data_IF_430488948451
#
_entry.id   IF_430488948451
#
_cell.length_a   1.000
_cell.length_b   1.000
_cell.length_c   1.000
_cell.angle_alpha   90.00
_cell.angle_beta   90.00
_cell.angle_gamma   90.00
#
_symmetry.space_group_name_H-M   'P 1'
#
loop_
_entity.id
_entity.type
_entity.pdbx_description
1 polymer ?
#
# COMPACT_ATOMS: atom_id res chain seq x y z
N UNK A 1 -18.69 56.34 44.38
CA UNK A 1 -19.93 55.74 42.95
C UNK A 1 -19.07 54.78 42.58
N UNK A 2 -19.18 53.31 42.81
CA UNK A 2 -18.41 52.12 42.40
C UNK A 2 -19.55 51.26 41.32
N UNK A 3 -19.31 51.36 39.78
CA UNK A 3 -20.34 50.52 39.09
C UNK A 3 -19.68 48.94 39.06
N UNK A 4 -20.54 48.29 39.60
CA UNK A 4 -20.25 46.75 39.45
C UNK A 4 -19.93 46.01 37.98
N UNK A 5 -18.92 45.70 37.57
CA UNK A 5 -18.70 45.18 36.07
C UNK A 5 -19.66 43.40 36.21
N UNK A 6 -20.45 43.22 35.30
CA UNK A 6 -21.05 42.47 35.14
C UNK A 6 -20.53 41.01 35.11
N UNK A 7 -20.18 39.55 35.54
CA UNK A 7 -19.23 38.98 34.22
C UNK A 7 -20.08 38.19 33.23
N UNK A 8 -19.04 38.38 32.34
CA UNK A 8 -19.38 37.74 30.72
C UNK A 8 -19.60 35.94 31.06
N UNK A 9 -20.96 35.93 30.58
CA UNK A 9 -21.82 34.95 30.23
C UNK A 9 -20.13 33.72 29.08
N UNK A 10 -20.38 32.59 29.88
CA UNK A 10 -19.22 31.79 28.74
C UNK A 10 -19.86 31.66 27.64
N UNK A 11 -18.49 31.50 26.76
CA UNK A 11 -19.42 30.71 24.96
C UNK A 11 -19.80 29.57 25.10
N UNK A 12 -21.03 29.46 24.63
CA UNK A 12 -21.95 28.25 24.67
C UNK A 12 -21.14 27.02 23.74
N UNK A 13 -20.71 26.04 24.33
CA UNK A 13 -20.28 24.58 23.67
C UNK A 13 -20.70 24.78 22.32
N UNK A 14 -19.90 24.94 21.02
CA UNK A 14 -19.87 24.51 19.65
C UNK A 14 -20.18 23.69 19.73
N UNK A 15 -21.77 23.42 18.48
CA UNK A 15 -22.43 22.26 18.19
C UNK A 15 -21.56 21.31 17.28
N UNK A 16 -21.43 19.93 17.43
CA UNK A 16 -20.65 18.62 17.14
C UNK A 16 -20.87 19.66 15.46
N UNK A 17 -19.44 19.16 14.54
CA UNK A 17 -19.76 19.93 13.09
C UNK A 17 -20.27 18.31 12.74
N UNK A 18 -21.20 18.50 12.29
CA UNK A 18 -22.12 17.26 11.16
C UNK A 18 -21.10 17.37 10.38
N UNK A 19 -20.20 15.64 10.27
CA UNK A 19 -19.07 15.59 9.27
C UNK A 19 -19.87 15.00 8.23
N UNK A 20 -19.58 15.57 6.74
CA UNK A 20 -20.11 15.02 5.81
C UNK A 20 -20.57 13.55 5.84
N UNK A 21 -21.24 13.23 4.94
CA UNK A 21 -20.71 11.47 4.97
C UNK A 21 -19.31 10.49 4.31
N UNK A 22 -19.01 10.14 4.79
CA UNK A 22 -17.41 8.90 4.28
C UNK A 22 -17.94 8.72 2.65
N UNK A 23 -17.53 8.90 1.66
CA UNK A 23 -18.42 8.71 0.25
C UNK A 23 -17.39 7.79 -0.37
N UNK A 24 -16.14 6.81 0.72
CA UNK A 24 -15.43 5.58 0.77
C UNK A 24 -16.40 5.15 1.24
N UNK A 25 -17.95 5.22 2.57
CA UNK A 25 -18.16 3.86 3.12
C UNK A 25 -18.84 2.90 1.98
N UNK A 26 -19.96 3.26 1.08
CA UNK A 26 -20.30 1.87 0.33
C UNK A 26 -19.49 1.09 -0.13
N UNK A 27 -17.73 1.26 -0.50
CA UNK A 27 -17.18 0.15 -0.72
C UNK A 27 -17.01 -0.71 -0.08
N UNK A 28 -17.20 -0.82 1.51
CA UNK A 28 -17.43 -1.85 2.69
C UNK A 28 -19.08 -2.52 2.37
N UNK A 29 -19.36 -2.20 1.52
CA UNK A 29 -21.11 -3.22 1.46
C UNK A 29 -20.68 -3.70 -0.24
N UNK A 30 -20.19 -3.85 -1.00
CA UNK A 30 -19.92 -4.83 -1.85
C UNK A 30 -19.66 -5.73 -2.03
N UNK A 31 -20.21 -6.93 -2.79
CA UNK A 31 -20.49 -7.92 -2.43
C UNK A 31 -18.78 -8.95 -2.07
N UNK A 32 -18.85 -8.89 -0.94
CA UNK A 32 -17.32 -10.23 -0.94
C UNK A 32 -16.61 -9.17 0.17
N UNK A 33 -17.09 -8.31 0.06
CA UNK A 33 -15.68 -7.12 0.42
C UNK A 33 -15.63 -6.93 1.64
N UNK A 34 -16.86 -7.00 3.17
CA UNK A 34 -16.44 -6.50 3.99
C UNK A 34 -15.81 -8.32 4.84
N UNK A 35 -16.13 -9.18 4.29
CA UNK A 35 -15.60 -10.45 4.07
C UNK A 35 -14.40 -10.74 4.34
N UNK A 36 -13.94 -10.14 3.04
CA UNK A 36 -12.69 -10.41 2.85
C UNK A 36 -11.60 -9.20 3.57
N UNK A 37 -11.91 -8.13 3.39
CA UNK A 37 -11.44 -6.77 4.58
C UNK A 37 -11.38 -7.29 5.95
N UNK A 38 -12.12 -8.09 6.82
CA UNK A 38 -12.03 -8.44 8.15
C UNK A 38 -11.12 -10.13 8.10
N UNK A 39 -10.92 -10.95 6.93
CA UNK A 39 -9.99 -12.11 6.96
C UNK A 39 -8.85 -11.41 6.66
N UNK A 40 -7.95 -10.69 6.47
CA UNK A 40 -6.98 -9.89 5.98
C UNK A 40 -6.74 -9.00 6.96
N UNK A 41 -7.39 -8.51 7.79
CA UNK A 41 -6.90 -7.60 9.11
C UNK A 41 -7.10 -9.28 9.97
N UNK A 42 -7.90 -9.78 10.01
CA UNK A 42 -7.31 -11.14 10.88
C UNK A 42 -5.84 -11.58 10.98
N UNK A 43 -6.09 -11.97 9.65
CA UNK A 43 -4.40 -12.65 9.51
C UNK A 43 -3.52 -11.80 9.39
N UNK A 44 -3.51 -10.25 9.01
CA UNK A 44 -2.62 -9.54 9.70
C UNK A 44 -2.26 -9.24 11.40
N UNK A 45 -3.21 -9.17 12.11
CA UNK A 45 -3.10 -9.33 13.39
C UNK A 45 -2.66 -10.75 14.16
N UNK A 46 -3.21 -11.78 13.56
CA UNK A 46 -2.15 -13.13 14.07
C UNK A 46 -0.89 -12.94 14.03
N UNK A 47 -0.08 -12.45 12.75
CA UNK A 47 1.16 -11.90 12.40
C UNK A 47 1.91 -11.52 13.22
N UNK A 48 1.07 -10.15 13.11
CA UNK A 48 1.74 -8.72 14.08
C UNK A 48 1.67 -9.58 16.45
N UNK A 49 0.99 -10.74 16.36
CA UNK A 49 0.92 -11.33 17.61
C UNK A 49 2.12 -12.37 17.66
N UNK A 50 2.83 -12.27 16.71
CA UNK A 50 3.68 -13.52 16.50
C UNK A 50 5.35 -12.97 17.93
N UNK A 51 5.16 -14.17 18.74
CA UNK A 51 6.50 -13.74 19.14
C UNK A 51 7.80 -13.73 19.38
N UNK A 52 8.51 -14.10 17.87
CA UNK A 52 9.36 -13.67 17.17
C UNK A 52 9.66 -11.61 16.81
N UNK A 53 8.50 -11.36 17.12
CA UNK A 53 7.85 -9.82 16.48
C UNK A 53 8.65 -8.79 17.70
N UNK A 54 8.56 -9.56 19.01
CA UNK A 54 9.21 -8.50 20.32
C UNK A 54 10.35 -8.41 20.22
N UNK A 55 11.49 -9.20 19.31
CA UNK A 55 13.43 -9.13 19.52
C UNK A 55 13.51 -9.07 18.11
N UNK A 56 12.84 -9.66 16.96
CA UNK A 56 13.58 -9.82 15.63
C UNK A 56 12.78 -8.99 14.58
N UNK A 57 11.78 -8.07 14.74
CA UNK A 57 10.74 -7.51 14.07
C UNK A 57 11.40 -6.86 12.63
N UNK A 58 12.76 -6.50 13.01
CA UNK A 58 13.95 -5.50 12.10
C UNK A 58 13.98 -6.67 11.15
N UNK A 59 14.39 -7.84 11.75
CA UNK A 59 15.08 -8.72 10.82
C UNK A 59 13.82 -9.54 10.09
N UNK A 60 12.65 -9.74 10.52
CA UNK A 60 11.73 -10.04 9.66
C UNK A 60 11.27 -8.89 8.82
N UNK A 61 10.96 -7.67 8.69
CA UNK A 61 11.30 -6.87 8.28
C UNK A 61 11.55 -6.42 7.07
N UNK A 62 12.95 -6.86 6.87
CA UNK A 62 14.15 -6.91 5.45
C UNK A 62 13.89 -8.07 5.10
N UNK A 63 13.54 -9.05 5.68
CA UNK A 63 13.33 -10.23 4.75
C UNK A 63 12.08 -10.06 4.12
N UNK A 64 10.93 -10.21 4.70
CA UNK A 64 9.57 -9.52 4.07
C UNK A 64 9.92 -8.33 3.15
N UNK A 65 10.32 -7.23 2.90
CA UNK A 65 11.14 -6.28 2.10
C UNK A 65 11.48 -7.00 0.80
N UNK A 66 12.82 -7.94 1.42
CA UNK A 66 13.38 -9.28 -0.09
C UNK A 66 12.55 -9.67 -0.78
N UNK A 67 11.78 -10.75 -0.17
CA UNK A 67 10.55 -11.37 -1.14
C UNK A 67 9.64 -10.48 -1.68
N UNK A 68 9.23 -9.47 -0.90
CA UNK A 68 8.43 -8.55 -1.19
C UNK A 68 8.96 -8.12 -3.02
N UNK A 69 9.84 -7.39 -3.05
CA UNK A 69 10.78 -7.16 -4.05
C UNK A 69 10.78 -8.06 -5.21
N UNK A 70 11.41 -9.23 -5.26
CA UNK A 70 11.36 -10.72 -5.80
C UNK A 70 10.39 -10.51 -6.32
N UNK A 71 8.90 -10.19 -5.34
CA UNK A 71 7.60 -10.96 -6.14
C UNK A 71 6.69 -10.03 -7.00
N UNK A 72 7.03 -8.72 -6.62
CA UNK A 72 7.30 -7.21 -7.20
C UNK A 72 7.57 -7.36 -8.52
N UNK A 73 8.85 -7.88 -8.47
CA UNK A 73 9.33 -7.99 -10.16
C UNK A 73 9.24 -9.08 -10.98
N UNK A 74 8.84 -10.35 -10.02
CA UNK A 74 8.04 -11.08 -10.95
C UNK A 74 6.52 -10.70 -11.11
N UNK A 75 5.74 -10.59 -10.68
CA UNK A 75 4.64 -10.02 -11.72
C UNK A 75 5.02 -8.86 -12.86
N UNK A 76 5.89 -8.27 -13.10
CA UNK A 76 6.64 -7.52 -14.03
C UNK A 76 7.30 -8.11 -14.75
N UNK A 77 7.35 -9.60 -15.05
CA UNK A 77 7.76 -10.67 -15.65
C UNK A 77 9.36 -11.01 -15.53
N UNK A 78 10.32 -10.12 -14.43
CA UNK A 78 11.41 -10.38 -14.37
C UNK A 78 11.81 -11.61 -12.72
N UNK A 79 11.62 -13.03 -13.13
CA UNK A 79 11.31 -13.83 -11.93
C UNK A 79 12.75 -13.95 -11.66
N UNK A 80 13.64 -14.08 -10.44
CA UNK A 80 14.58 -14.15 -10.18
C UNK A 80 14.66 -15.52 -9.18
N UNK A 81 15.34 -16.66 -8.83
CA UNK A 81 15.54 -17.19 -7.50
C UNK A 81 15.68 -16.51 -6.57
N UNK A 82 15.59 -16.63 -5.25
CA UNK A 82 15.69 -15.94 -3.67
C UNK A 82 16.93 -15.98 -3.32
N UNK A 83 17.82 -16.82 -3.48
CA UNK A 83 19.18 -17.77 -3.43
C UNK A 83 19.74 -16.76 -4.38
N UNK A 84 19.89 -16.12 -5.13
CA UNK A 84 20.50 -15.32 -6.27
C UNK A 84 20.31 -13.62 -5.89
N UNK A 85 19.35 -13.76 -5.64
CA UNK A 85 18.77 -12.24 -4.87
C UNK A 85 19.55 -12.20 -3.27
N UNK A 86 19.49 -12.74 -2.72
CA UNK A 86 20.56 -13.01 -1.54
C UNK A 86 21.75 -12.50 -1.56
N UNK A 87 22.53 -13.27 -2.63
CA UNK A 87 23.78 -13.19 -2.80
C UNK A 87 24.39 -12.06 -3.17
N UNK A 88 23.38 -11.28 -3.92
CA UNK A 88 23.49 -9.46 -4.65
C UNK A 88 24.30 -9.80 -6.10
N UNK A 89 23.77 -10.71 -6.74
CA UNK A 89 23.94 -11.17 -7.83
C UNK A 89 23.51 -10.59 -9.44
N UNK A 90 22.09 -10.54 -9.24
CA UNK A 90 20.93 -9.78 -9.32
C UNK A 90 21.11 -8.13 -10.14
N UNK A 91 21.40 -8.64 -11.61
CA UNK A 91 21.65 -7.24 -12.11
C UNK A 91 20.31 -6.41 -12.76
N UNK A 92 19.08 -7.53 -13.04
CA UNK A 92 18.01 -6.85 -13.58
C UNK A 92 17.71 -5.76 -12.70
N UNK A 93 17.26 -4.30 -14.36
CA UNK A 93 16.94 -3.35 -13.48
C UNK A 93 15.54 -3.15 -13.27
N UNK A 94 14.81 -4.52 -13.59
CA UNK A 94 13.00 -4.04 -12.73
C UNK A 94 13.34 -4.68 -11.53
N UNK A 95 14.47 -5.76 -11.22
CA UNK A 95 14.55 -6.37 -9.78
C UNK A 95 15.03 -5.31 -9.10
N UNK A 96 16.14 -4.68 -9.15
CA UNK A 96 17.09 -3.69 -8.69
C UNK A 96 16.41 -2.27 -8.12
N UNK A 97 15.03 -2.53 -9.23
CA UNK A 97 14.14 -1.07 -8.62
C UNK A 97 12.90 -1.43 -7.84
N UNK A 98 12.62 -2.55 -7.81
CA UNK A 98 12.15 -3.25 -7.03
C UNK A 98 12.81 -3.50 -5.42
N UNK A 99 13.42 -3.72 -5.69
CA UNK A 99 14.81 -3.98 -4.08
C UNK A 99 14.78 -2.37 -3.56
N UNK A 100 14.58 -0.80 -4.31
CA UNK A 100 15.09 -0.09 -4.03
C UNK A 100 13.55 0.85 -3.24
N UNK A 101 12.85 0.41 -4.48
CA UNK A 101 11.30 1.22 -3.51
C UNK A 101 10.94 0.11 -2.18
N UNK A 102 11.36 -1.24 -2.09
CA UNK A 102 10.87 -1.85 -0.68
C UNK A 102 11.97 -1.64 0.36
N UNK A 103 13.24 -1.16 0.25
CA UNK A 103 14.25 -1.02 0.87
C UNK A 103 13.72 0.75 1.47
N UNK A 104 13.29 1.36 0.85
CA UNK A 104 13.13 3.08 0.71
C UNK A 104 11.57 3.32 1.65
N UNK A 105 10.26 2.17 1.65
CA UNK A 105 9.47 2.32 2.04
C UNK A 105 9.62 3.11 3.44
N UNK A 106 9.99 2.84 4.23
CA UNK A 106 10.32 3.24 5.83
C UNK A 106 10.77 4.41 6.33
N UNK A 107 11.34 5.18 5.24
CA UNK A 107 11.47 6.47 4.87
C UNK A 107 10.46 6.65 4.42
N UNK A 108 9.32 7.05 3.95
CA UNK A 108 8.53 7.49 3.25
C UNK A 108 7.64 7.60 4.50
N UNK A 109 7.33 6.54 5.42
CA UNK A 109 5.68 6.38 6.21
C UNK A 109 5.51 7.95 6.69
N UNK A 110 6.10 8.53 7.02
CA UNK A 110 5.83 9.96 8.12
C UNK A 110 5.28 11.01 6.37
N UNK A 111 5.59 10.89 5.72
CA UNK A 111 5.82 11.89 4.73
C UNK A 111 4.60 11.48 3.33
N UNK A 112 3.97 10.84 3.64
CA UNK A 112 3.00 9.58 2.69
C UNK A 112 1.66 10.91 3.42
N UNK A 113 1.31 10.38 3.83
CA UNK A 113 -0.14 11.07 4.52
C UNK A 113 -0.09 12.84 4.24
N UNK A 114 1.12 13.55 4.25
CA UNK A 114 1.54 14.97 4.10
C UNK A 114 1.71 15.30 2.50
N UNK A 115 2.61 14.70 1.85
CA UNK A 115 3.20 15.05 0.61
C UNK A 115 2.98 13.66 -0.35
N UNK A 116 2.09 13.27 -0.60
CA UNK A 116 2.11 11.91 -1.13
C UNK A 116 2.12 12.24 -3.02
N UNK A 117 2.47 12.92 -3.40
CA UNK A 117 2.86 13.45 -4.84
C UNK A 117 4.43 13.58 -4.89
N UNK A 118 5.01 14.29 -3.86
CA UNK A 118 6.69 13.59 -3.68
C UNK A 118 7.26 12.47 -3.35
N UNK A 119 6.05 11.60 -2.75
CA UNK A 119 6.46 10.35 -2.75
C UNK A 119 6.59 9.60 -3.60
N UNK A 120 5.06 9.84 -4.10
CA UNK A 120 5.28 9.11 -5.75
C UNK A 120 5.99 9.23 -6.79
N UNK A 121 6.10 10.45 -6.66
CA UNK A 121 7.77 10.82 -7.25
C UNK A 121 9.18 9.95 -7.24
N UNK A 122 8.96 10.11 -6.11
CA UNK A 122 10.78 9.42 -5.54
C UNK A 122 10.31 7.75 -5.58
N UNK A 123 9.25 7.52 -5.55
CA UNK A 123 8.96 5.36 -5.64
C UNK A 123 9.27 5.49 -7.29
N UNK A 124 8.51 6.39 -7.93
CA UNK A 124 9.19 6.74 -9.54
C UNK A 124 10.76 6.55 -9.47
N UNK A 125 11.69 7.38 -9.20
CA UNK A 125 12.87 7.66 -9.47
C UNK A 125 13.68 6.32 -8.99
N UNK A 126 13.01 5.64 -7.74
CA UNK A 126 13.67 4.39 -7.00
C UNK A 126 13.07 3.15 -7.67
N UNK A 127 12.19 3.17 -8.36
CA UNK A 127 12.14 2.00 -9.29
C UNK A 127 12.33 2.22 -10.96
N UNK A 128 12.66 3.16 -11.48
CA UNK A 128 12.81 3.78 -12.53
C UNK A 128 14.47 3.87 -13.05
N UNK A 129 15.01 4.06 -12.38
CA UNK A 129 16.59 4.70 -12.57
C UNK A 129 16.84 4.58 -13.52
N UNK A 130 17.18 2.74 -13.81
CA UNK A 130 18.12 1.96 -14.90
C UNK A 130 16.93 1.70 -16.31
N UNK A 131 15.48 1.88 -16.08
CA UNK A 131 14.80 1.87 -16.90
C UNK A 131 13.95 3.16 -17.63
N UNK A 132 14.07 4.03 -17.26
CA UNK A 132 13.65 5.62 -17.95
C UNK A 132 14.78 6.68 -18.25
N UNK A 133 14.67 7.74 -19.27
CA UNK A 133 15.13 8.90 -19.25
C UNK A 133 15.08 9.70 -17.95
N UNK A 134 16.31 9.90 -17.56
CA UNK A 134 16.53 10.75 -16.30
C UNK A 134 15.67 12.03 -16.14
N UNK A 135 15.51 12.64 -17.39
CA UNK A 135 14.43 13.88 -17.36
C UNK A 135 12.94 13.26 -17.41
N UNK A 136 12.77 12.11 -17.35
CA UNK A 136 11.23 11.49 -17.32
C UNK A 136 11.24 11.12 -15.55
N UNK A 137 12.11 11.11 -14.91
CA UNK A 137 12.05 10.49 -13.54
C UNK A 137 11.34 10.52 -12.61
N UNK A 138 10.20 10.61 -11.83
CA UNK A 138 9.77 11.29 -10.93
C UNK A 138 8.74 11.80 -11.24
N UNK A 139 8.69 12.10 -12.75
CA UNK A 139 7.52 13.12 -13.25
C UNK A 139 6.10 12.59 -14.03
N UNK A 140 5.05 12.60 -13.73
CA UNK A 140 4.02 11.86 -14.24
C UNK A 140 3.54 12.16 -15.31
N UNK A 141 2.99 11.57 -16.35
CA UNK A 141 2.76 12.06 -17.63
C UNK A 141 1.38 13.52 -17.08
N UNK A 142 1.47 14.57 -17.82
CA UNK A 142 0.03 15.48 -18.27
C UNK A 142 -0.86 15.13 -17.73
N UNK A 143 -1.80 14.32 -18.80
CA UNK A 143 -2.82 13.66 -18.80
C UNK A 143 -3.09 12.44 -17.68
N UNK A 144 -2.31 12.28 -16.78
CA UNK A 144 -2.50 11.75 -15.50
C UNK A 144 -3.02 12.62 -14.15
N UNK A 145 -2.57 14.54 -14.59
CA UNK A 145 -2.61 15.18 -12.91
C UNK A 145 -4.20 15.14 -12.66
N UNK A 146 -5.36 15.21 -13.46
CA UNK A 146 -6.68 14.68 -12.59
C UNK A 146 -6.91 13.99 -11.85
N UNK A 147 -6.79 12.73 -11.99
CA UNK A 147 -6.61 11.62 -11.59
C UNK A 147 -5.75 11.52 -10.06
N UNK A 148 -4.70 11.86 -10.60
CA UNK A 148 -3.49 11.93 -9.65
C UNK A 148 -4.22 13.06 -8.51
N UNK A 149 -4.66 13.95 -8.00
CA UNK A 149 -5.45 14.90 -7.46
C UNK A 149 -6.18 14.82 -7.06
N UNK A 150 -7.25 13.54 -7.41
CA UNK A 150 -8.13 12.66 -6.68
C UNK A 150 -7.54 11.23 -5.89
N UNK A 151 -6.32 10.67 -5.99
CA UNK A 151 -5.57 9.70 -5.25
C UNK A 151 -5.22 10.88 -3.83
N UNK A 152 -4.68 11.97 -4.22
CA UNK A 152 -4.33 12.58 -3.27
C UNK A 152 -5.01 12.97 -2.35
N UNK A 153 -6.32 13.73 -2.64
CA UNK A 153 -7.39 13.70 -1.84
C UNK A 153 -8.03 12.33 -1.04
N UNK A 154 -7.63 11.40 -2.04
CA UNK A 154 -8.18 9.97 -1.40
C UNK A 154 -7.25 9.74 0.36
N UNK A 155 -5.33 9.88 -0.16
CA UNK A 155 -4.62 9.59 0.56
C UNK A 155 -4.53 10.74 1.61
N UNK A 156 -4.52 11.83 1.59
CA UNK A 156 -4.74 12.75 3.12
C UNK A 156 -6.05 12.83 3.07
N UNK A 157 -7.09 12.65 2.98
CA UNK A 157 -8.26 12.76 3.04
C UNK A 157 -9.06 12.12 4.46
N UNK A 158 -9.74 12.32 5.41
CA UNK A 158 -10.00 11.41 6.46
C UNK A 158 -11.26 10.27 5.83
N UNK A 159 -10.99 9.03 6.19
CA UNK A 159 -12.13 7.67 6.02
C UNK A 159 -12.12 7.07 6.89
N UNK A 160 -13.41 6.17 7.02
CA UNK A 160 -13.87 5.10 8.07
C UNK A 160 -13.53 3.72 7.49
N UNK A 161 -12.87 3.86 6.00
CA UNK A 161 -12.61 2.56 4.97
C UNK A 161 -11.47 1.87 5.36
N UNK A 162 -11.58 0.12 6.28
CA UNK A 162 -10.70 0.13 6.80
C UNK A 162 -9.29 0.22 5.94
N UNK A 163 -7.74 0.07 6.45
CA UNK A 163 -6.98 0.16 5.85
C UNK A 163 -6.19 -0.61 4.69
N UNK A 164 -7.10 -1.84 4.58
CA UNK A 164 -6.55 -2.74 3.86
C UNK A 164 -7.21 -2.14 2.55
N UNK A 165 -8.91 -1.70 2.60
CA UNK A 165 -9.26 -1.25 1.23
C UNK A 165 -8.89 0.20 0.69
N UNK A 166 -8.07 0.63 1.75
CA UNK A 166 -7.42 2.02 1.37
C UNK A 166 -6.68 1.63 0.56
N UNK A 167 -5.29 0.85 1.45
CA UNK A 167 -4.44 0.32 0.63
C UNK A 167 -4.41 0.06 -1.28
N UNK A 168 -5.68 -1.32 -1.29
CA UNK A 168 -6.07 -1.50 -2.54
C UNK A 168 -6.72 -0.45 -3.54
N UNK A 169 -7.17 0.48 -3.02
CA UNK A 169 -7.56 2.09 -3.59
C UNK A 169 -6.66 2.56 -4.40
N UNK A 170 -5.89 2.67 -3.80
CA UNK A 170 -4.09 3.39 -3.85
C UNK A 170 -3.12 2.16 -5.15
N UNK A 171 -3.45 1.20 -4.89
CA UNK A 171 -2.91 0.53 -5.66
C UNK A 171 -3.21 0.31 -6.81
N UNK A 172 -5.09 -0.02 -6.85
CA UNK A 172 -5.78 0.21 -8.37
C UNK A 172 -5.77 1.56 -9.06
N UNK A 173 -5.82 2.41 -8.31
CA UNK A 173 -5.98 4.21 -8.89
C UNK A 173 -4.63 4.24 -9.58
N UNK A 174 -2.61 3.84 -9.12
CA UNK A 174 -1.69 4.15 -9.93
C UNK A 174 -1.59 2.68 -10.69
N UNK A 175 -1.94 1.47 -10.44
CA UNK A 175 -1.98 0.47 -11.71
C UNK A 175 -2.51 0.99 -12.82
N UNK A 176 -4.05 1.38 -12.71
CA UNK A 176 -4.83 1.62 -13.93
C UNK A 176 -4.43 2.75 -14.41
N UNK A 177 -4.03 3.94 -13.99
CA UNK A 177 -3.54 5.05 -14.44
C UNK A 177 -2.23 5.14 -14.97
N UNK A 178 -1.48 4.15 -14.59
CA UNK A 178 0.03 3.81 -14.93
C UNK A 178 0.39 5.53 -15.46
N UNK A 179 0.85 6.37 -14.64
CA UNK A 179 1.02 7.59 -14.64
C UNK A 179 2.06 8.07 -15.17
N UNK A 180 3.38 7.08 -15.06
CA UNK A 180 4.90 7.42 -15.42
C UNK A 180 4.77 6.56 -16.39
N UNK A 181 4.27 5.54 -17.24
CA UNK A 181 4.73 4.97 -18.61
C UNK A 181 5.79 3.78 -18.08
N UNK A 182 6.80 3.94 -17.44
CA UNK A 182 7.59 3.20 -16.79
C UNK A 182 7.49 2.32 -15.46
N UNK A 183 7.70 1.46 -15.03
CA UNK A 183 7.16 0.76 -13.52
C UNK A 183 6.25 1.29 -12.46
N UNK A 184 5.26 1.24 -13.30
CA UNK A 184 3.79 1.85 -12.91
C UNK A 184 3.72 0.59 -11.64
N UNK A 185 3.46 -0.34 -12.30
CA UNK A 185 3.11 -1.95 -11.31
C UNK A 185 4.05 -1.86 -9.86
N UNK A 186 5.17 -1.58 -10.31
CA UNK A 186 6.11 -1.57 -8.73
C UNK A 186 5.76 -0.43 -8.07
N UNK A 187 5.70 0.95 -8.76
CA UNK A 187 4.79 1.93 -8.00
C UNK A 187 4.01 1.78 -7.30
N UNK A 188 2.95 0.83 -7.83
CA UNK A 188 1.52 1.08 -7.06
C UNK A 188 1.42 -0.03 -6.17
N UNK A 189 2.34 -0.89 -6.37
CA UNK A 189 2.19 -2.22 -5.39
C UNK A 189 2.96 -1.32 -3.76
N UNK A 190 4.05 -0.89 -4.32
CA UNK A 190 4.27 -0.16 -3.14
C UNK A 190 4.16 0.96 -2.70
N UNK A 191 3.40 2.08 -3.05
CA UNK A 191 2.34 2.55 -2.70
C UNK A 191 1.22 2.13 -2.04
N UNK A 192 0.50 1.10 -1.92
CA UNK A 192 -0.07 0.09 -1.50
C UNK A 192 0.29 -0.02 -0.21
N UNK A 193 1.14 -1.05 0.13
CA UNK A 193 1.93 -1.35 1.10
C UNK A 193 2.54 -0.06 1.76
N UNK A 194 2.81 0.67 1.36
CA UNK A 194 3.29 1.97 2.07
C UNK A 194 2.08 2.98 2.56
N UNK A 195 0.72 2.70 2.18
CA UNK A 195 -0.36 3.01 2.85
C UNK A 195 -1.11 2.26 3.84
N UNK A 196 -1.13 0.86 3.35
CA UNK A 196 -0.86 -0.17 4.52
C UNK A 196 -0.49 0.26 5.66
N UNK A 197 1.02 0.38 5.86
CA UNK A 197 1.99 0.90 7.17
C UNK A 197 1.41 1.97 7.87
N UNK A 198 1.51 3.02 6.57
CA UNK A 198 1.26 4.39 7.20
C UNK A 198 -0.53 4.79 7.92
N UNK A 199 -1.42 3.99 7.32
CA UNK A 199 -2.17 3.66 8.16
C UNK A 199 -2.47 2.06 9.42
N UNK A 200 -1.77 1.89 9.40
CA UNK A 200 -1.74 1.00 11.13
C UNK A 200 -2.26 -0.36 10.31
N UNK A 201 -2.08 -0.71 9.62
CA UNK A 201 -2.46 -2.21 8.85
C UNK A 201 -1.61 -3.13 9.57
N UNK A 202 -0.21 -3.21 8.88
CA UNK A 202 1.04 -3.20 9.21
C UNK A 202 2.49 -2.62 9.37
N UNK A 203 2.32 -1.54 10.59
CA UNK A 203 3.29 -0.68 11.25
C UNK A 203 4.93 -1.22 11.32
N UNK A 204 4.75 -2.58 11.28
CA UNK A 204 6.14 -3.25 11.49
C UNK A 204 6.62 -3.72 10.16
N UNK A 205 6.11 -3.46 9.16
CA UNK A 205 6.47 -3.73 7.15
C UNK A 205 6.73 -5.37 7.21
N UNK A 206 6.10 -5.97 7.87
CA UNK A 206 6.66 -7.78 7.91
C UNK A 206 5.37 -8.63 7.19
N UNK A 207 4.06 -8.18 6.37
CA UNK A 207 3.57 -8.91 6.02
C UNK A 207 4.14 -8.87 4.48
N UNK A 208 4.14 -9.07 3.06
CA UNK A 208 4.37 -9.52 2.13
C UNK A 208 3.08 -9.46 1.10
N UNK A 209 2.89 -8.35 0.98
CA UNK A 209 0.94 -8.70 -0.08
C UNK A 209 1.86 -8.92 -1.40
N UNK A 210 3.14 -8.52 -2.12
CA UNK A 210 3.32 -8.96 -3.25
C UNK A 210 3.47 -10.17 -3.28
N UNK A 211 3.69 -11.01 -2.22
CA UNK A 211 4.25 -12.85 -2.52
C UNK A 211 2.81 -12.99 -2.67
N UNK A 212 1.55 -12.46 -1.86
CA UNK A 212 0.24 -12.87 -2.14
C UNK A 212 -0.50 -12.53 -3.21
N UNK A 213 0.43 -11.64 -4.07
CA UNK A 213 -0.62 -11.18 -5.88
C UNK A 213 0.27 -12.18 -6.08
N UNK A 214 1.89 -12.60 -6.36
CA UNK A 214 2.39 -13.56 -6.81
C UNK A 214 1.91 -14.80 -7.19
N UNK A 215 0.98 -16.02 -5.85
CA UNK A 215 0.82 -16.69 -5.50
C UNK A 215 -0.74 -16.91 -6.19
N UNK A 216 -1.43 -15.59 -5.99
CA UNK A 216 -2.70 -15.80 -6.89
C UNK A 216 -2.54 -16.21 -8.32
N UNK A 217 -1.92 -15.45 -8.64
CA UNK A 217 -1.37 -15.70 -10.00
C UNK A 217 -1.37 -14.09 -10.91
N UNK A 218 -0.35 -14.17 -11.74
CA UNK A 218 -0.45 -12.74 -12.56
C UNK A 218 -1.43 -12.29 -13.54
N UNK A 219 -2.03 -13.89 -14.05
CA UNK A 219 -3.41 -13.73 -14.95
C UNK A 219 -4.67 -13.20 -14.19
N UNK A 220 -4.49 -13.69 -12.86
CA UNK A 220 -6.02 -13.25 -11.93
C UNK A 220 -5.31 -11.74 -11.75
N UNK A 221 -4.46 -11.40 -11.40
CA UNK A 221 -4.16 -10.04 -10.88
C UNK A 221 -4.62 -9.05 -12.20
N UNK A 222 -3.88 -9.51 -13.20
CA UNK A 222 -4.20 -8.80 -14.40
C UNK A 222 -5.71 -8.71 -14.57
N UNK A 223 -6.37 -9.93 -14.79
CA UNK A 223 -7.53 -9.44 -14.99
C UNK A 223 -8.84 -9.21 -13.85
N UNK A 224 -8.42 -9.11 -12.49
CA UNK A 224 -8.80 -8.26 -11.47
C UNK A 224 -8.42 -6.32 -11.48
N UNK A 225 -7.04 -6.28 -12.07
CA UNK A 225 -7.20 -4.76 -12.49
C UNK A 225 -7.76 -4.45 -13.35
N UNK A 226 -7.73 -5.17 -14.63
CA UNK A 226 -9.07 -5.07 -15.48
C UNK A 226 -10.05 -4.59 -15.35
N UNK A 227 -10.90 -5.24 -14.55
CA UNK A 227 -12.44 -5.30 -13.70
C UNK A 227 -12.36 -3.78 -13.11
N UNK A 228 -10.90 -3.62 -12.04
CA UNK A 228 -10.82 -2.40 -11.46
C UNK A 228 -10.71 -1.13 -12.40
N UNK A 229 -10.06 -0.96 -13.18
CA UNK A 229 -10.43 -0.28 -14.34
C UNK A 229 -11.14 0.08 -15.13
N UNK A 230 -12.65 -0.65 -15.43
CA UNK A 230 -13.74 -0.69 -15.90
C UNK A 230 -14.85 -0.31 -15.52
N UNK A 231 -14.43 0.48 -13.82
CA UNK A 231 -15.10 1.15 -12.94
C UNK A 231 -16.76 0.54 -12.77
N UNK A 232 -16.86 -0.51 -12.86
CA UNK A 232 -17.97 -1.10 -12.33
C UNK A 232 -17.98 -1.75 -10.98
N UNK A 233 -19.50 -1.29 -10.24
CA UNK A 233 -19.44 -2.15 -9.30
C UNK A 233 -18.61 -3.46 -8.71
N UNK A 234 -18.91 -4.04 -9.64
CA UNK A 234 -18.64 -5.94 -9.75
C UNK A 234 -17.29 -5.78 -10.33
N UNK A 235 -16.48 -4.79 -10.88
CA UNK A 235 -14.93 -4.82 -11.23
C UNK A 235 -14.33 -4.39 -9.99
N UNK A 236 -14.78 -3.50 -9.48
CA UNK A 236 -14.28 -3.07 -8.09
C UNK A 236 -14.47 -3.41 -6.75
N UNK A 237 -15.59 -4.72 -6.68
CA UNK A 237 -16.05 -5.29 -5.85
C UNK A 237 -14.77 -6.44 -6.00
N UNK A 238 -14.57 -7.14 -7.21
CA UNK A 238 -13.22 -8.02 -7.52
C UNK A 238 -11.97 -7.87 -7.14
N UNK A 239 -11.96 -6.25 -7.72
CA UNK A 239 -10.26 -6.00 -7.21
C UNK A 239 -9.87 -5.87 -5.51
N UNK A 240 -10.92 -5.59 -5.05
CA UNK A 240 -10.88 -5.24 -3.05
C UNK A 240 -10.66 -6.27 -2.41
N UNK A 241 -11.73 -7.16 -2.91
CA UNK A 241 -11.51 -8.79 -2.61
C UNK A 241 -9.98 -9.92 -2.82
N UNK A 242 -9.74 -9.41 -4.46
CA UNK A 242 -8.20 -9.95 -4.85
C UNK A 242 -7.40 -9.16 -3.91
N UNK A 243 -7.11 -8.02 -3.49
CA UNK A 243 -6.16 -7.37 -2.56
C UNK A 243 -6.24 -7.56 -1.18
N UNK A 244 -7.64 -7.80 -0.58
CA UNK A 244 -7.58 -8.72 0.90
C UNK A 244 -6.70 -9.90 0.97
N UNK A 245 -7.61 -10.58 0.20
CA UNK A 245 -6.92 -12.28 -0.41
C UNK A 245 -5.42 -11.79 -0.03
N UNK A 246 -4.73 -11.15 -1.45
CA UNK A 246 -3.21 -10.99 -1.67
C UNK A 246 -2.66 -10.57 -0.08
N UNK A 247 -3.52 -9.64 0.65
CA UNK A 247 -3.05 -8.95 1.92
C UNK A 247 -2.87 -10.61 2.88
N UNK A 248 -4.14 -11.58 3.08
CA UNK A 248 -3.89 -12.46 3.61
C UNK A 248 -2.78 -13.63 3.54
N UNK A 249 -2.34 -13.82 2.21
CA UNK A 249 -1.54 -14.73 2.02
C UNK A 249 -0.18 -14.11 2.19
N UNK A 250 0.06 -12.75 2.05
CA UNK A 250 1.38 -11.76 2.11
C UNK A 250 1.14 -11.88 4.27
N UNK A 251 0.05 -12.29 5.32
CA UNK A 251 0.41 -12.43 6.13
C UNK A 251 1.01 -13.93 6.78
N UNK A 252 0.44 -14.72 6.08
CA UNK A 252 0.92 -15.90 6.26
C UNK A 252 2.73 -15.79 5.82
N UNK A 253 2.55 -15.37 4.56
CA UNK A 253 3.73 -15.26 4.15
C UNK A 253 5.27 -15.04 5.15
N UNK A 254 4.78 -13.50 5.78
CA UNK A 254 4.95 -12.86 7.49
C UNK A 254 5.23 -13.95 8.73
N UNK A 255 4.23 -15.04 8.45
CA UNK A 255 4.28 -15.97 9.63
C UNK A 255 5.34 -17.02 9.51
N UNK A 256 5.66 -17.47 7.97
CA UNK A 256 6.58 -18.37 7.47
C UNK A 256 7.73 -18.18 7.72
N UNK A 257 8.01 -16.61 7.49
CA UNK A 257 9.60 -15.89 7.86
C UNK A 257 9.88 -16.09 9.57
N UNK A 258 8.84 -15.63 10.22
CA UNK A 258 8.99 -15.93 12.08
C UNK A 258 8.99 -17.21 12.30
N UNK A 259 8.68 -18.12 11.49
CA UNK A 259 8.64 -19.69 11.91
C UNK A 259 10.56 -19.64 11.35
N UNK A 260 10.96 -19.73 10.51
CA UNK A 260 12.44 -19.37 10.13
C UNK A 260 13.22 -19.34 10.74
N UNK A 261 13.17 -18.02 11.21
CA UNK A 261 13.92 -16.99 12.47
C UNK A 261 13.93 -17.50 13.36
N UNK A 262 12.89 -19.49 14.20
CA UNK A 262 13.13 -19.47 14.95
C UNK A 262 13.80 -21.07 14.97
N UNK A 263 13.63 -21.35 13.66
CA UNK A 263 14.39 -22.56 13.27
C UNK A 263 16.12 -22.43 13.57
N UNK A 264 16.88 -21.78 13.11
CA UNK A 264 18.04 -21.20 12.90
C UNK A 264 18.62 -20.39 13.83
#
# INVERSE_FOLDING_TARGET
MSIPLRPGAAPAPAAPRSSAPDPLAPLLDLPGVREAADAARAGIDRLLRHKVLRRESAGVSTESALRGARASAALEGADVPLAELRAGDVTDPVVQGALRVSAGLGAMVETWPRAPGQVLARLHVLAATDLADPAALGRPAAHAGPRLSGLIALITGPTTLPAVLVAALVHGELAALAPFGTSDGVVARGAGRLTGIARGLDPKAVSVPEVGFAELGREAYGSALAGYASGTEAGVAGWLVHCCRATEHGALEGLAICESLLRG
#
